data_IF_538588162104
#
_entry.id   IF_538588162104
#
_cell.length_a   1.000
_cell.length_b   1.000
_cell.length_c   1.000
_cell.angle_alpha   90.00
_cell.angle_beta   90.00
_cell.angle_gamma   90.00
#
_symmetry.space_group_name_H-M   'P 1'
#
loop_
_entity.id
_entity.type
_entity.pdbx_description
1 polymer ?
#
# COMPACT_ATOMS: atom_id res chain seq x y z
N UNK A 1 -19.53 -18.98 -51.21
CA UNK A 1 -19.83 -20.28 -50.39
C UNK A 1 -18.31 -20.45 -49.22
N UNK A 2 -18.51 -19.50 -48.53
CA UNK A 2 -17.98 -20.10 -47.17
C UNK A 2 -17.27 -21.63 -46.84
N UNK A 3 -15.84 -21.98 -45.92
CA UNK A 3 -15.41 -21.40 -44.51
C UNK A 3 -14.26 -22.02 -44.60
N UNK A 4 -13.42 -20.39 -44.08
CA UNK A 4 -11.99 -20.68 -43.17
C UNK A 4 -11.77 -21.87 -41.95
N UNK A 5 -10.77 -22.33 -41.83
CA UNK A 5 -10.62 -22.76 -40.42
C UNK A 5 -8.86 -23.22 -40.44
N UNK A 6 -8.17 -22.14 -39.78
CA UNK A 6 -6.91 -22.57 -39.20
C UNK A 6 -6.98 -22.65 -38.07
N UNK A 7 -6.41 -24.18 -37.62
CA UNK A 7 -5.76 -24.52 -36.61
C UNK A 7 -5.52 -23.74 -34.99
N UNK A 8 -6.87 -24.52 -34.10
CA UNK A 8 -7.43 -23.94 -32.57
C UNK A 8 -6.35 -24.46 -31.76
N UNK A 9 -4.94 -24.90 -32.21
CA UNK A 9 -4.33 -25.25 -31.13
C UNK A 9 -3.31 -24.70 -30.39
N UNK A 10 -2.61 -23.65 -31.51
CA UNK A 10 -1.83 -22.83 -30.27
C UNK A 10 -2.46 -21.83 -29.50
N UNK A 11 -3.64 -21.82 -29.51
CA UNK A 11 -4.25 -20.20 -28.61
C UNK A 11 -4.78 -20.55 -27.31
N UNK A 12 -4.77 -22.06 -26.61
CA UNK A 12 -4.46 -22.32 -25.41
C UNK A 12 -3.41 -21.79 -24.38
N UNK A 13 -2.32 -22.19 -24.91
CA UNK A 13 -1.34 -21.74 -24.19
C UNK A 13 -0.87 -20.53 -24.00
N UNK A 14 -1.45 -19.77 -24.84
CA UNK A 14 -0.88 -18.37 -24.80
C UNK A 14 -2.03 -17.44 -23.83
N UNK A 15 -3.00 -17.74 -23.03
CA UNK A 15 -4.28 -17.42 -22.56
C UNK A 15 -3.35 -17.64 -20.89
N UNK A 16 -3.09 -18.89 -20.93
CA UNK A 16 -2.92 -19.42 -19.40
C UNK A 16 -1.73 -18.30 -19.02
N UNK A 17 -0.13 -18.00 -20.00
CA UNK A 17 -0.34 -16.97 -19.42
C UNK A 17 0.14 -15.29 -19.11
N UNK A 18 -1.31 -14.79 -19.56
CA UNK A 18 -1.64 -13.76 -19.29
C UNK A 18 -2.21 -13.54 -17.94
N UNK A 19 -3.19 -14.19 -17.68
CA UNK A 19 -3.57 -14.40 -16.14
C UNK A 19 -2.39 -15.16 -15.12
N UNK A 20 -1.39 -15.75 -15.45
CA UNK A 20 -0.18 -15.72 -14.47
C UNK A 20 0.85 -14.54 -14.92
N UNK A 21 0.90 -13.64 -16.03
CA UNK A 21 1.40 -12.62 -16.05
C UNK A 21 0.83 -11.28 -15.44
N UNK A 22 -0.16 -11.38 -14.89
CA UNK A 22 -0.81 -10.34 -13.53
C UNK A 22 -0.86 -10.61 -12.73
N UNK A 23 0.09 -11.88 -11.75
CA UNK A 23 0.09 -11.63 -10.60
C UNK A 23 1.07 -10.27 -10.22
N UNK A 24 0.03 -9.46 -10.15
CA UNK A 24 0.25 -7.84 -10.03
C UNK A 24 1.63 -7.94 -8.26
N UNK A 25 2.89 -7.99 -8.88
CA UNK A 25 4.10 -7.76 -8.09
C UNK A 25 4.93 -6.49 -8.03
N UNK A 26 3.51 -5.71 -8.35
CA UNK A 26 3.34 -4.34 -8.35
C UNK A 26 2.81 -3.67 -7.87
N UNK A 27 2.97 -2.34 -6.82
CA UNK A 27 2.16 -1.68 -5.54
C UNK A 27 3.22 -1.33 -4.78
N UNK A 28 2.59 -1.30 -3.59
CA UNK A 28 3.10 -0.38 -2.06
C UNK A 28 3.03 -1.81 -1.38
N UNK A 29 3.93 -2.43 -0.88
CA UNK A 29 3.95 -2.93 0.79
C UNK A 29 4.81 -2.18 1.91
N UNK A 30 4.42 -2.18 2.94
CA UNK A 30 4.73 -1.78 4.25
C UNK A 30 4.17 -2.02 5.44
N UNK A 31 4.51 -1.32 6.03
CA UNK A 31 4.29 -1.44 7.64
C UNK A 31 3.27 0.07 8.45
N UNK A 32 2.66 0.47 9.24
CA UNK A 32 2.23 1.09 9.86
C UNK A 32 3.03 1.05 11.20
N UNK A 33 3.47 2.36 12.31
CA UNK A 33 4.26 2.17 13.46
C UNK A 33 3.60 3.33 13.97
N UNK A 34 2.94 3.26 15.69
CA UNK A 34 2.43 3.97 16.12
C UNK A 34 3.54 4.90 17.04
N UNK A 35 3.90 6.02 17.32
CA UNK A 35 5.18 6.42 18.43
C UNK A 35 4.58 7.69 19.09
N UNK A 36 4.66 8.14 20.35
CA UNK A 36 4.73 9.13 20.91
C UNK A 36 3.68 8.73 21.98
N UNK A 37 3.35 7.69 22.02
CA UNK A 37 2.60 7.50 23.17
C UNK A 37 3.16 6.72 25.26
N UNK A 38 3.28 7.66 25.51
CA UNK A 38 4.41 6.99 26.29
C UNK A 38 3.23 7.83 27.44
N UNK A 39 2.20 7.60 28.23
CA UNK A 39 1.40 7.71 29.17
C UNK A 39 2.23 8.37 30.47
N UNK A 40 2.83 7.67 30.98
CA UNK A 40 4.07 7.96 32.33
C UNK A 40 5.24 8.00 32.03
N UNK A 41 6.55 8.49 31.43
CA UNK A 41 7.91 8.55 31.12
C UNK A 41 8.58 7.56 32.70
N UNK A 42 8.39 6.61 32.52
CA UNK A 42 9.14 5.98 33.54
C UNK A 42 9.52 4.87 33.04
N UNK A 43 10.54 4.47 33.59
CA UNK A 43 12.15 2.87 33.47
C UNK A 43 10.85 1.42 32.81
N UNK A 44 9.79 1.44 33.68
CA UNK A 44 8.96 0.51 33.32
C UNK A 44 8.29 0.27 32.23
N UNK A 45 7.72 1.49 31.50
CA UNK A 45 7.11 1.72 30.53
C UNK A 45 7.34 2.04 29.00
N UNK A 46 7.42 1.06 28.30
CA UNK A 46 7.96 0.36 26.95
C UNK A 46 7.40 1.42 25.91
N UNK A 47 7.95 2.66 25.29
CA UNK A 47 7.44 3.42 24.77
C UNK A 47 8.28 2.92 23.24
N UNK A 48 8.60 2.03 22.80
CA UNK A 48 9.16 1.59 21.75
C UNK A 48 7.96 1.44 20.64
N UNK A 49 8.29 2.11 19.01
CA UNK A 49 7.27 2.00 18.17
C UNK A 49 6.32 0.58 18.50
N UNK A 50 4.92 0.46 17.98
CA UNK A 50 4.23 -0.18 17.74
C UNK A 50 3.44 -0.71 16.64
N UNK A 51 3.11 -1.88 15.84
CA UNK A 51 2.44 -1.65 15.06
C UNK A 51 1.20 -1.36 15.39
N UNK A 52 0.41 -0.18 14.59
CA UNK A 52 -0.39 0.48 14.49
C UNK A 52 -1.40 0.03 13.18
N UNK A 53 -2.94 -0.02 13.42
CA UNK A 53 -4.02 0.04 12.47
C UNK A 53 -4.57 1.29 12.36
N UNK A 54 -4.49 1.71 11.08
CA UNK A 54 -5.37 3.19 10.46
C UNK A 54 -5.62 2.64 9.05
N UNK A 55 -6.30 3.65 8.57
CA UNK A 55 -6.73 3.76 7.43
C UNK A 55 -5.73 5.41 7.05
N UNK A 56 -5.24 4.64 5.43
CA UNK A 56 -4.49 5.23 4.25
C UNK A 56 -5.35 5.40 3.34
N UNK A 57 -4.68 6.60 2.56
CA UNK A 57 -5.51 7.49 1.31
C UNK A 57 -3.93 7.53 0.31
N UNK A 58 -4.22 6.86 -0.56
CA UNK A 58 -3.42 7.07 -1.67
C UNK A 58 -3.95 8.35 -2.93
N UNK A 59 -3.18 9.20 -2.67
CA UNK A 59 -3.21 10.28 -3.36
C UNK A 59 -2.46 10.45 -5.10
N UNK A 60 -2.85 10.80 -6.02
CA UNK A 60 -2.30 10.86 -7.34
C UNK A 60 -1.45 12.12 -7.17
N UNK A 61 -0.03 11.73 -8.42
CA UNK A 61 0.53 12.80 -8.38
C UNK A 61 -0.70 14.86 -8.76
N UNK A 62 -1.67 14.74 -9.48
CA UNK A 62 -2.25 15.54 -9.27
C UNK A 62 -3.35 15.81 -8.70
N UNK A 63 -2.94 15.47 -7.53
CA UNK A 63 -3.65 15.63 -6.05
C UNK A 63 -5.35 15.14 -5.88
N UNK A 64 -5.29 13.97 -6.83
CA UNK A 64 -6.54 13.34 -6.46
C UNK A 64 -6.82 12.05 -5.78
N UNK A 65 -7.32 11.57 -4.48
CA UNK A 65 -7.64 10.60 -4.08
C UNK A 65 -7.74 9.22 -4.75
N UNK A 66 -7.20 8.32 -5.51
CA UNK A 66 -7.30 7.62 -6.09
C UNK A 66 -7.90 6.09 -4.96
N UNK A 67 -7.96 5.99 -4.16
CA UNK A 67 -8.07 4.99 -3.59
C UNK A 67 -7.47 5.02 -1.88
N UNK A 68 -8.10 4.47 -0.58
CA UNK A 68 -7.87 3.96 0.72
C UNK A 68 -8.02 2.86 0.80
N UNK A 69 -7.02 2.45 1.88
CA UNK A 69 -7.19 1.08 2.39
C UNK A 69 -6.84 0.90 3.84
N UNK A 70 -7.29 -0.11 4.48
CA UNK A 70 -6.90 -0.28 5.97
C UNK A 70 -5.70 -1.16 5.83
N UNK A 71 -5.17 -0.95 6.80
CA UNK A 71 -3.77 -1.36 7.20
C UNK A 71 -4.72 -2.56 7.99
N UNK A 72 -3.54 -4.04 8.76
CA UNK A 72 -3.83 -5.15 9.32
C UNK A 72 -3.75 -4.67 10.95
N UNK A 73 -4.33 -4.99 11.73
CA UNK A 73 -3.79 -5.36 12.68
C UNK A 73 -2.83 -4.49 13.53
N UNK A 74 -1.55 -5.75 13.13
CA UNK A 74 -0.20 -5.89 12.79
C UNK A 74 0.34 -4.29 12.25
N UNK A 75 -0.45 -3.45 11.86
CA UNK A 75 0.00 -2.75 10.53
C UNK A 75 0.51 -2.59 9.40
N UNK A 76 0.58 -3.96 8.97
CA UNK A 76 0.99 -4.51 7.44
C UNK A 76 0.25 -4.30 6.61
N UNK A 77 0.48 -3.36 5.35
CA UNK A 77 0.06 -3.59 3.97
C UNK A 77 0.71 -3.89 2.96
N UNK A 78 -0.58 -4.31 1.80
CA UNK A 78 0.04 -5.06 0.61
C UNK A 78 -1.05 -4.30 -0.36
N UNK A 79 -0.33 -3.42 -1.40
CA UNK A 79 -1.62 -2.72 -2.46
C UNK A 79 -1.19 -2.58 -3.51
N UNK A 80 -1.61 -3.55 -4.38
CA UNK A 80 -1.20 -3.18 -5.72
C UNK A 80 -1.74 -1.93 -6.02
N UNK A 81 -1.11 -1.42 -7.63
CA UNK A 81 -0.80 -0.22 -8.01
C UNK A 81 0.21 0.18 -8.87
N UNK A 82 -0.76 0.73 -10.39
CA UNK A 82 -0.30 0.75 -11.33
C UNK A 82 1.31 1.69 -11.30
N UNK A 83 2.29 1.85 -12.15
CA UNK A 83 3.73 2.40 -11.85
C UNK A 83 3.12 3.63 -12.40
N UNK A 84 3.72 4.70 -10.90
CA UNK A 84 3.54 5.96 -11.06
C UNK A 84 3.80 6.74 -10.05
N UNK A 85 3.32 8.49 -9.69
CA UNK A 85 4.20 8.87 -8.52
C UNK A 85 2.74 9.17 -7.60
N UNK A 86 2.72 9.02 -6.14
CA UNK A 86 2.16 8.82 -5.67
C UNK A 86 2.15 9.49 -4.37
N UNK A 87 1.06 9.86 -3.67
CA UNK A 87 1.22 9.66 -1.68
C UNK A 87 0.51 9.77 -0.98
N UNK A 88 1.01 8.71 -0.32
CA UNK A 88 0.15 8.37 0.88
C UNK A 88 -0.06 9.36 1.95
N UNK A 89 -1.39 9.43 2.48
CA UNK A 89 -2.10 10.34 3.58
C UNK A 89 -2.70 9.60 4.40
N UNK A 90 -2.72 10.04 6.05
CA UNK A 90 -3.47 9.57 6.80
C UNK A 90 -5.17 9.52 6.74
N UNK A 91 -5.88 8.82 6.78
CA UNK A 91 -7.37 9.92 6.93
C UNK A 91 -8.11 9.17 8.10
N UNK A 92 -9.07 10.16 8.81
CA UNK A 92 -9.80 10.44 9.52
C UNK A 92 -9.25 11.47 11.14
N UNK A 93 -9.56 10.97 11.70
CA UNK A 93 -9.18 11.89 13.07
C UNK A 93 -7.68 12.88 12.82
N UNK A 94 -7.36 14.01 13.69
CA UNK A 94 -6.55 14.65 13.47
C UNK A 94 -5.18 13.96 14.39
N UNK A 95 -5.35 13.31 14.84
CA UNK A 95 -4.57 11.97 15.98
C UNK A 95 -5.07 11.06 15.56
N UNK A 96 -4.10 9.61 15.58
CA UNK A 96 -2.82 10.05 15.14
C UNK A 96 -2.55 10.80 14.07
N UNK A 97 -1.08 11.19 13.83
CA UNK A 97 -1.20 12.03 12.63
C UNK A 97 0.34 11.13 12.04
N UNK A 98 0.35 10.94 10.24
CA UNK A 98 1.83 10.90 10.34
C UNK A 98 1.85 12.21 8.84
N UNK A 99 2.98 12.87 8.29
CA UNK A 99 2.67 13.80 7.26
C UNK A 99 2.82 13.10 6.12
N UNK A 100 2.33 13.77 5.25
CA UNK A 100 2.28 12.81 3.81
C UNK A 100 3.41 12.46 3.31
N UNK A 101 3.13 11.05 3.09
CA UNK A 101 4.60 10.18 2.41
C UNK A 101 4.79 10.19 0.97
N UNK A 102 5.74 10.76 -0.09
CA UNK A 102 5.54 10.68 -1.84
C UNK A 102 6.61 9.49 -1.42
N UNK A 103 5.46 8.35 -2.88
CA UNK A 103 6.39 7.50 -3.07
C UNK A 103 6.17 7.15 -4.28
N UNK A 104 6.81 6.66 -5.53
CA UNK A 104 6.53 5.86 -6.50
C UNK A 104 7.09 4.67 -7.00
N UNK A 105 5.67 4.56 -7.96
CA UNK A 105 5.79 2.70 -7.88
C UNK A 105 6.02 2.68 -9.08
N UNK A 106 7.34 1.66 -9.30
CA UNK A 106 7.91 0.97 -10.69
C UNK A 106 7.12 0.27 -11.04
N UNK A 107 7.60 -0.16 -12.92
CA UNK A 107 6.75 -1.21 -13.26
C UNK A 107 7.15 -2.74 -12.86
N UNK A 108 6.36 -3.51 -12.66
CA UNK A 108 6.64 -4.60 -11.80
C UNK A 108 7.59 -4.78 -10.69
N UNK A 109 7.35 -4.01 -9.72
CA UNK A 109 7.85 -3.71 -8.61
C UNK A 109 6.86 -3.25 -7.38
N UNK A 110 7.64 -3.80 -6.23
CA UNK A 110 6.94 -3.43 -4.94
C UNK A 110 7.56 -2.52 -4.31
N UNK A 111 7.20 -1.09 -4.16
CA UNK A 111 7.68 -0.18 -3.43
C UNK A 111 7.80 -0.88 -1.73
N UNK A 112 8.69 -0.48 -0.98
CA UNK A 112 8.42 -0.75 0.35
C UNK A 112 8.59 0.62 0.94
N UNK A 113 7.52 0.89 1.74
CA UNK A 113 7.00 2.17 2.71
C UNK A 113 6.51 1.87 4.55
N UNK A 114 7.31 2.39 5.20
CA UNK A 114 7.28 2.63 6.44
C UNK A 114 6.36 4.08 6.52
N UNK A 115 4.88 3.95 7.16
CA UNK A 115 4.58 4.90 8.28
C UNK A 115 4.61 4.99 9.21
N UNK A 116 4.76 5.96 9.77
CA UNK A 116 5.00 6.57 11.45
C UNK A 116 4.34 7.54 11.52
N UNK A 117 2.64 7.01 12.44
CA UNK A 117 1.71 7.99 13.11
C UNK A 117 2.45 8.79 14.57
N UNK A 118 2.10 9.68 14.85
CA UNK A 118 2.63 10.17 16.25
C UNK A 118 1.29 11.02 16.71
N UNK A 119 1.09 10.14 18.26
CA UNK A 119 0.06 10.54 18.67
C UNK A 119 -0.52 11.44 19.18
N UNK A 120 0.69 12.31 18.73
CA UNK A 120 0.86 13.67 19.93
C UNK A 120 0.91 13.98 21.15
N UNK A 121 0.96 13.09 22.16
CA UNK A 121 1.07 13.32 23.13
C UNK A 121 2.79 12.81 24.02
N UNK A 122 3.56 13.62 24.06
CA UNK A 122 4.63 13.59 24.91
C UNK A 122 4.59 13.71 26.78
#
# INVERSE_FOLDING_TARGET
MVIDSASQAGARFYRIRREIGDLKLEGIVGQVFLVGYCPNIRPEFDCSPRPFQSTVGVVSAAGELITQFSTAADGRFHFCLSPGDYTLVALGAQSPFTPPVKTTVERGKLTTVILIFNAGIY
#
